data_IF_513996566370
#
_entry.id   IF_513996566370
#
_cell.length_a   1.000
_cell.length_b   1.000
_cell.length_c   1.000
_cell.angle_alpha   90.00
_cell.angle_beta   90.00
_cell.angle_gamma   90.00
#
_symmetry.space_group_name_H-M   'P 1'
#
loop_
_entity.id
_entity.type
_entity.pdbx_description
1 polymer ?
#
# COMPACT_ATOMS: atom_id res chain seq x y z
N UNK A 1 -41.90 42.10 -5.71
CA UNK A 1 -42.48 40.45 -5.34
C UNK A 1 -42.82 39.79 -3.87
N UNK A 2 -43.28 38.59 -4.35
CA UNK A 2 -44.21 38.40 -2.92
C UNK A 2 -43.47 37.38 -2.20
N UNK A 3 -44.14 37.99 -0.66
CA UNK A 3 -42.90 37.00 0.64
C UNK A 3 -43.44 36.10 0.68
N UNK A 4 -42.49 35.00 0.48
CA UNK A 4 -43.19 33.26 0.85
C UNK A 4 -42.41 32.77 2.12
N UNK A 5 -43.36 32.32 2.95
CA UNK A 5 -42.90 31.59 4.88
C UNK A 5 -42.68 30.53 4.01
N UNK A 6 -41.16 29.95 4.57
CA UNK A 6 -40.40 29.20 5.09
C UNK A 6 -40.83 28.11 6.18
N UNK A 7 -41.35 28.42 6.85
CA UNK A 7 -42.18 27.64 8.05
C UNK A 7 -42.15 26.11 8.05
N UNK A 8 -43.15 25.38 6.91
CA UNK A 8 -43.98 24.41 6.65
C UNK A 8 -41.58 23.39 5.79
N UNK A 9 -41.11 24.18 5.49
CA UNK A 9 -39.62 23.64 4.84
C UNK A 9 -38.75 23.09 6.03
N UNK A 10 -38.71 24.23 6.69
CA UNK A 10 -37.95 24.34 8.02
C UNK A 10 -38.38 22.93 8.75
N UNK A 11 -39.71 22.84 9.42
CA UNK A 11 -40.26 21.85 10.17
C UNK A 11 -40.22 20.43 9.45
N UNK A 12 -40.30 20.40 8.45
CA UNK A 12 -40.35 19.49 7.53
C UNK A 12 -38.63 18.45 7.49
N UNK A 13 -37.70 19.83 7.38
CA UNK A 13 -35.97 19.23 7.79
C UNK A 13 -35.67 18.75 9.13
N UNK A 14 -36.24 19.72 10.10
CA UNK A 14 -35.81 19.24 11.43
C UNK A 14 -36.88 17.79 11.98
N UNK A 15 -37.85 17.74 11.52
CA UNK A 15 -38.60 15.97 12.04
C UNK A 15 -37.20 15.35 11.19
N UNK A 16 -36.90 15.12 9.81
CA UNK A 16 -36.20 14.50 9.51
C UNK A 16 -34.63 14.01 9.63
N UNK A 17 -33.94 14.83 10.52
CA UNK A 17 -32.89 14.71 11.57
C UNK A 17 -33.22 13.99 12.83
N UNK A 18 -34.41 14.85 13.61
CA UNK A 18 -34.59 13.77 14.26
C UNK A 18 -35.62 12.74 14.42
N UNK A 19 -35.88 12.12 13.28
CA UNK A 19 -35.96 10.70 13.47
C UNK A 19 -35.27 9.83 12.99
N UNK A 20 -34.03 10.65 12.30
CA UNK A 20 -32.52 9.89 12.35
C UNK A 20 -31.87 9.74 13.31
N UNK A 21 -31.96 11.05 14.61
CA UNK A 21 -31.22 10.70 15.87
C UNK A 21 -32.01 10.15 17.13
N UNK A 22 -33.49 9.35 16.82
CA UNK A 22 -33.70 8.67 17.48
C UNK A 22 -32.80 7.42 18.73
N UNK A 23 -33.16 7.29 19.72
CA UNK A 23 -32.34 6.66 20.48
C UNK A 23 -30.91 6.70 20.85
N UNK A 24 -30.52 8.20 20.24
CA UNK A 24 -29.15 8.76 21.01
C UNK A 24 -29.52 9.79 22.42
N UNK A 25 -28.43 9.29 23.27
CA UNK A 25 -28.11 10.13 24.75
C UNK A 25 -28.26 11.10 24.91
N UNK A 26 -28.84 11.55 26.16
CA UNK A 26 -28.98 13.03 26.35
C UNK A 26 -29.98 14.15 25.70
N UNK A 27 -29.27 15.09 25.58
CA UNK A 27 -30.17 16.45 24.26
C UNK A 27 -29.92 16.06 23.15
N UNK A 28 -29.48 14.89 22.23
CA UNK A 28 -28.77 14.54 21.17
C UNK A 28 -29.65 14.04 20.15
N UNK A 29 -31.11 13.21 20.83
CA UNK A 29 -32.11 12.82 20.60
C UNK A 29 -33.75 13.92 20.41
N UNK A 30 -33.30 15.27 21.14
CA UNK A 30 -34.52 16.60 21.61
C UNK A 30 -34.68 17.66 21.28
N UNK A 31 -32.95 18.55 20.62
CA UNK A 31 -32.51 19.53 20.52
C UNK A 31 -31.91 19.54 19.09
N UNK A 32 -32.45 19.86 17.88
CA UNK A 32 -32.07 19.83 16.59
C UNK A 32 -30.92 20.36 16.32
N UNK A 33 -30.19 21.41 16.86
CA UNK A 33 -29.04 21.59 16.48
C UNK A 33 -27.90 20.55 17.24
N UNK A 34 -28.08 19.60 18.65
CA UNK A 34 -27.10 18.91 18.83
C UNK A 34 -27.44 17.83 18.25
N UNK A 35 -28.50 17.28 17.64
CA UNK A 35 -28.71 16.12 16.67
C UNK A 35 -28.21 16.34 15.52
N UNK A 36 -28.06 17.27 14.81
CA UNK A 36 -28.07 17.45 13.85
C UNK A 36 -26.19 17.04 13.62
N UNK A 37 -25.66 17.66 14.41
CA UNK A 37 -23.93 17.95 14.67
C UNK A 37 -23.93 16.16 14.76
N UNK A 38 -24.43 15.70 15.49
CA UNK A 38 -24.65 14.09 16.07
C UNK A 38 -24.86 13.60 15.09
N UNK A 39 -26.11 13.77 14.28
CA UNK A 39 -25.93 12.53 13.27
C UNK A 39 -25.31 12.97 12.11
N UNK A 40 -24.52 13.92 11.82
CA UNK A 40 -23.52 14.39 10.98
C UNK A 40 -22.21 13.62 11.12
N UNK A 41 -21.77 13.67 12.39
CA UNK A 41 -20.84 12.45 13.15
C UNK A 41 -20.83 11.42 13.05
N UNK A 42 -22.22 10.51 13.15
CA UNK A 42 -22.48 9.42 13.04
C UNK A 42 -22.48 8.97 11.75
N UNK A 43 -22.91 9.58 10.60
CA UNK A 43 -22.91 9.41 9.67
C UNK A 43 -21.70 9.22 8.80
N UNK A 44 -20.41 10.19 9.46
CA UNK A 44 -19.31 10.27 8.99
C UNK A 44 -18.37 8.92 9.59
N UNK A 45 -18.97 8.49 10.53
CA UNK A 45 -18.41 7.25 11.73
C UNK A 45 -18.84 6.03 10.42
N UNK A 46 -20.28 5.87 10.15
CA UNK A 46 -20.93 4.60 9.62
C UNK A 46 -20.06 4.70 8.02
N UNK A 47 -19.39 5.23 7.31
CA UNK A 47 -19.02 5.78 6.49
C UNK A 47 -17.49 5.06 6.72
N UNK A 48 -17.12 5.56 7.59
CA UNK A 48 -16.41 4.81 8.04
C UNK A 48 -15.91 3.51 8.35
N UNK A 49 -16.52 3.25 8.92
CA UNK A 49 -17.14 1.94 9.97
C UNK A 49 -16.63 1.06 8.43
N UNK A 50 -17.67 0.95 7.52
CA UNK A 50 -17.77 0.21 6.63
C UNK A 50 -16.76 -0.21 5.61
N UNK A 51 -15.72 0.35 5.77
CA UNK A 51 -14.52 0.04 5.03
C UNK A 51 -13.49 -0.29 6.25
N UNK A 52 -13.99 0.09 7.71
CA UNK A 52 -13.06 -0.49 8.51
C UNK A 52 -13.52 -2.43 8.98
N UNK A 53 -14.81 -2.67 8.72
CA UNK A 53 -15.83 -3.83 9.08
C UNK A 53 -14.23 -4.74 8.14
N UNK A 54 -14.10 -4.52 6.87
CA UNK A 54 -13.32 -5.49 5.95
C UNK A 54 -12.23 -6.24 6.21
N UNK A 55 -11.25 -4.59 7.11
CA UNK A 55 -10.37 -5.15 8.01
C UNK A 55 -10.16 -5.93 9.31
N UNK A 56 -11.22 -5.53 9.77
CA UNK A 56 -11.69 -6.01 11.01
C UNK A 56 -12.16 -7.64 10.86
N UNK A 57 -12.69 -7.97 9.94
CA UNK A 57 -13.03 -9.44 10.20
C UNK A 57 -11.84 -10.22 9.07
N UNK A 58 -10.73 -9.45 8.34
CA UNK A 58 -9.57 -9.81 7.86
C UNK A 58 -8.74 -10.05 9.25
N UNK A 59 -8.68 -9.55 10.00
CA UNK A 59 -8.03 -9.62 11.29
C UNK A 59 -8.05 -10.82 11.94
N UNK A 60 -9.57 -10.85 12.27
CA UNK A 60 -10.53 -11.89 12.75
C UNK A 60 -9.95 -12.99 12.39
N UNK A 61 -10.12 -13.24 10.89
CA UNK A 61 -10.19 -14.45 10.33
C UNK A 61 -8.30 -15.14 10.66
N UNK A 62 -7.57 -13.84 10.64
CA UNK A 62 -5.85 -13.93 10.65
C UNK A 62 -5.95 -14.94 11.47
N UNK A 63 -6.63 -14.63 13.03
CA UNK A 63 -6.30 -14.88 14.41
C UNK A 63 -6.90 -16.03 14.86
N UNK A 64 -7.87 -16.13 14.20
CA UNK A 64 -8.64 -17.77 14.21
C UNK A 64 -7.65 -18.48 13.41
N UNK A 65 -7.19 -18.59 12.09
CA UNK A 65 -6.48 -19.15 11.04
C UNK A 65 -4.78 -19.39 11.98
N UNK A 66 -4.47 -18.56 12.22
CA UNK A 66 -2.95 -18.99 13.53
C UNK A 66 -3.26 -19.67 14.70
N UNK A 67 -4.25 -19.60 15.19
CA UNK A 67 -4.77 -20.31 16.33
C UNK A 67 -4.85 -22.04 16.08
N UNK A 68 -5.66 -22.27 14.85
CA UNK A 68 -5.12 -23.64 13.85
C UNK A 68 -4.16 -24.08 14.05
N UNK A 69 -3.36 -23.16 12.87
CA UNK A 69 -2.33 -23.22 12.62
C UNK A 69 -1.31 -24.22 13.89
N UNK A 70 -1.28 -23.26 14.82
CA UNK A 70 -0.51 -23.67 15.98
C UNK A 70 -0.97 -24.78 16.77
N UNK A 71 -1.94 -24.67 16.50
CA UNK A 71 -2.04 -26.48 17.01
C UNK A 71 -1.31 -27.63 15.96
N UNK A 72 -1.39 -26.98 14.53
CA UNK A 72 -0.72 -28.09 13.97
C UNK A 72 0.89 -28.01 13.58
N UNK A 73 1.24 -27.22 14.50
CA UNK A 73 2.54 -26.77 14.47
C UNK A 73 3.12 -26.02 13.68
N UNK A 74 2.70 -25.48 12.62
CA UNK A 74 2.75 -24.18 11.38
C UNK A 74 2.83 -22.78 11.58
N UNK A 75 3.56 -21.95 11.29
CA UNK A 75 3.18 -20.45 11.48
C UNK A 75 2.26 -20.40 10.41
N UNK A 76 0.99 -19.31 10.18
CA UNK A 76 0.42 -18.79 9.64
C UNK A 76 1.01 -18.28 8.28
N UNK A 77 2.06 -17.55 8.09
CA UNK A 77 3.12 -17.59 7.57
C UNK A 77 3.51 -18.35 5.97
N UNK A 78 4.06 -19.43 7.04
CA UNK A 78 4.51 -20.82 6.48
C UNK A 78 3.27 -21.74 5.84
N UNK A 79 1.92 -21.73 6.39
CA UNK A 79 0.82 -22.27 6.32
C UNK A 79 0.42 -21.44 4.85
N UNK A 80 0.49 -19.96 4.68
CA UNK A 80 0.10 -19.03 3.61
C UNK A 80 0.80 -19.35 2.03
N UNK A 81 2.22 -19.81 2.59
CA UNK A 81 3.36 -19.34 1.97
C UNK A 81 3.04 -21.25 0.85
N UNK A 82 2.98 -22.18 2.17
CA UNK A 82 2.92 -23.32 1.49
C UNK A 82 1.34 -23.82 0.79
N UNK A 83 0.51 -23.04 0.95
CA UNK A 83 -0.98 -22.88 0.39
C UNK A 83 -0.70 -22.06 -1.22
N UNK A 84 0.15 -21.62 -1.11
CA UNK A 84 0.51 -20.58 -2.72
C UNK A 84 1.28 -21.37 -3.68
N UNK A 85 2.10 -22.07 -3.19
CA UNK A 85 2.66 -23.04 -3.76
C UNK A 85 2.10 -24.27 -4.57
N UNK A 86 1.50 -24.80 -3.46
CA UNK A 86 0.40 -25.69 -3.88
C UNK A 86 -1.21 -25.11 -4.83
N UNK A 87 -0.76 -24.18 -5.44
CA UNK A 87 -2.06 -23.63 -5.81
C UNK A 87 -2.99 -23.58 -5.63
N UNK A 88 -3.19 -23.52 -4.16
CA UNK A 88 -4.71 -23.64 -3.50
C UNK A 88 -5.20 -22.32 -2.94
N UNK A 89 -6.10 -21.85 -3.89
CA UNK A 89 -6.61 -20.50 -4.29
C UNK A 89 -7.58 -20.43 -2.92
N UNK A 90 -7.57 -20.50 -1.66
CA UNK A 90 -8.69 -20.38 -0.84
C UNK A 90 -8.87 -19.09 -0.18
N UNK A 91 -10.23 -18.69 0.21
CA UNK A 91 -10.40 -17.58 0.58
C UNK A 91 -9.87 -17.44 2.40
N UNK A 92 -9.57 -16.58 2.82
CA UNK A 92 -8.98 -16.63 4.31
C UNK A 92 -10.53 -17.02 5.29
N UNK A 93 -11.61 -15.80 4.70
CA UNK A 93 -12.81 -16.03 5.39
C UNK A 93 -13.70 -17.83 5.31
N UNK A 94 -13.08 -18.91 4.28
CA UNK A 94 -13.63 -20.22 4.32
C UNK A 94 -12.46 -21.32 5.39
N UNK A 95 -11.21 -20.59 4.94
CA UNK A 95 -10.10 -21.27 5.65
C UNK A 95 -10.12 -20.83 7.30
N UNK A 96 -10.80 -20.06 8.03
CA UNK A 96 -11.09 -19.57 8.91
C UNK A 96 -12.14 -20.34 9.62
N UNK A 97 -13.64 -20.77 8.58
CA UNK A 97 -14.60 -21.36 9.15
C UNK A 97 -14.39 -22.93 9.07
N UNK A 98 -13.47 -23.19 8.40
CA UNK A 98 -13.06 -24.68 8.46
C UNK A 98 -12.44 -25.07 9.37
N UNK A 99 -11.13 -23.71 9.92
CA UNK A 99 -10.55 -24.16 11.32
C UNK A 99 -11.23 -24.09 12.77
N UNK A 100 -12.47 -23.83 12.65
CA UNK A 100 -13.70 -23.31 13.96
C UNK A 100 -14.53 -25.02 13.85
N UNK A 101 -15.18 -25.23 12.74
CA UNK A 101 -16.20 -25.85 12.94
C UNK A 101 -15.69 -27.67 12.47
N UNK A 102 -14.24 -27.56 11.20
CA UNK A 102 -13.98 -28.89 11.10
C UNK A 102 -12.38 -29.37 11.03
N UNK A 103 -11.78 -29.41 12.27
CA UNK A 103 -10.76 -29.73 12.61
C UNK A 103 -10.02 -30.68 11.12
N UNK A 104 -10.50 -31.91 11.31
CA UNK A 104 -9.57 -32.71 10.37
C UNK A 104 -9.50 -32.36 8.98
N UNK A 105 -10.34 -31.60 8.37
CA UNK A 105 -10.42 -30.72 6.69
C UNK A 105 -9.11 -30.12 7.13
N UNK A 106 -8.93 -29.27 7.81
CA UNK A 106 -8.09 -27.94 8.22
C UNK A 106 -6.68 -28.77 8.36
N UNK A 107 -6.31 -29.71 9.19
CA UNK A 107 -5.24 -30.65 9.77
C UNK A 107 -4.50 -31.30 8.20
N UNK A 108 -5.74 -31.75 7.37
CA UNK A 108 -5.70 -31.93 5.62
C UNK A 108 -4.59 -31.24 4.95
N UNK A 109 -5.63 -29.73 5.31
CA UNK A 109 -4.88 -28.60 3.95
C UNK A 109 -3.75 -28.05 4.91
N UNK A 110 -3.32 -28.10 6.30
CA UNK A 110 -2.09 -28.06 6.62
C UNK A 110 -1.03 -28.72 6.38
N UNK A 111 -1.18 -29.98 6.39
CA UNK A 111 -0.23 -31.25 5.44
C UNK A 111 0.11 -31.17 3.98
N UNK A 112 -1.03 -30.87 3.58
CA UNK A 112 -0.54 -30.31 1.75
C UNK A 112 0.27 -29.48 2.02
N UNK A 113 -0.09 -28.17 2.54
CA UNK A 113 0.81 -26.95 2.70
C UNK A 113 2.05 -27.25 3.10
N UNK A 114 2.51 -28.54 4.58
CA UNK A 114 3.63 -28.65 4.70
C UNK A 114 4.66 -29.71 3.84
N UNK A 115 4.16 -30.02 2.94
CA UNK A 115 4.79 -31.37 2.02
C UNK A 115 5.06 -30.07 0.18
N UNK A 116 4.39 -28.88 0.37
CA UNK A 116 4.38 -28.07 -0.80
C UNK A 116 6.29 -27.40 -0.43
N UNK A 117 6.28 -27.43 1.12
CA UNK A 117 7.12 -26.68 1.85
C UNK A 117 8.66 -27.73 1.49
N UNK A 118 8.67 -28.43 1.94
CA UNK A 118 9.35 -29.55 2.19
C UNK A 118 9.52 -29.80 0.68
N UNK A 119 9.04 -29.66 -0.49
CA UNK A 119 9.46 -30.13 -1.88
C UNK A 119 10.43 -28.85 -2.48
N UNK A 120 9.93 -27.61 -2.33
CA UNK A 120 10.46 -26.36 -2.66
C UNK A 120 11.79 -26.51 -1.80
N UNK A 121 11.93 -26.68 -0.43
CA UNK A 121 13.31 -27.01 0.03
C UNK A 121 14.21 -28.08 -0.48
N UNK A 122 14.20 -28.66 -1.34
CA UNK A 122 14.48 -29.68 -2.08
C UNK A 122 14.53 -29.29 -3.31
N UNK A 123 14.31 -28.23 -4.11
CA UNK A 123 14.43 -27.67 -5.15
C UNK A 123 15.72 -26.82 -5.03
N UNK A 124 16.90 -27.12 -5.79
CA UNK A 124 18.18 -25.97 -5.90
C UNK A 124 17.24 -24.72 -6.03
N UNK A 125 17.92 -23.69 -5.11
CA UNK A 125 17.69 -21.95 -5.32
C UNK A 125 18.54 -21.95 -6.82
N UNK A 126 17.84 -21.90 -7.43
CA UNK A 126 17.87 -21.24 -8.80
C UNK A 126 18.83 -20.12 -8.43
N UNK A 127 20.35 -20.26 -9.21
CA UNK A 127 21.42 -19.21 -9.40
C UNK A 127 20.42 -18.58 -10.39
N UNK A 128 20.43 -16.87 -10.32
CA UNK A 128 19.78 -16.34 -11.17
C UNK A 128 20.88 -16.50 -12.15
N UNK A 129 20.99 -17.67 -13.31
CA UNK A 129 21.84 -16.97 -13.98
C UNK A 129 21.59 -15.84 -15.14
N UNK A 130 22.53 -14.80 -14.60
CA UNK A 130 22.29 -13.99 -15.41
C UNK A 130 22.58 -14.15 -17.13
N UNK A 131 21.98 -14.92 -17.65
CA UNK A 131 22.13 -15.10 -19.14
C UNK A 131 22.12 -13.00 -19.67
N UNK A 132 23.53 -13.01 -20.16
CA UNK A 132 23.61 -12.05 -20.77
C UNK A 132 23.90 -12.36 -22.41
N UNK A 133 22.20 -12.12 -22.87
CA UNK A 133 21.79 -12.43 -23.77
C UNK A 133 22.37 -10.99 -24.64
N UNK A 134 23.30 -11.33 -25.51
CA UNK A 134 23.82 -10.10 -26.06
C UNK A 134 22.67 -9.41 -27.16
N UNK A 135 22.59 -8.01 -27.41
CA UNK A 135 22.06 -7.56 -27.68
C UNK A 135 21.88 -7.23 -29.17
N UNK A 136 21.75 -8.06 -30.16
CA UNK A 136 21.84 -8.03 -31.92
C UNK A 136 20.95 -7.11 -32.12
N UNK A 137 20.72 -6.14 -32.42
CA UNK A 137 20.52 -4.38 -33.12
C UNK A 137 19.35 -5.31 -34.09
N UNK A 138 17.93 -4.63 -33.87
CA UNK A 138 17.01 -4.73 -35.28
C UNK A 138 16.20 -2.80 -35.41
N UNK A 139 16.61 -2.63 -36.06
CA UNK A 139 16.14 -1.16 -36.33
C UNK A 139 14.75 -0.61 -35.84
N UNK A 140 14.65 0.38 -35.98
CA UNK A 140 13.27 0.98 -35.43
C UNK A 140 12.30 0.92 -35.71
N UNK A 141 10.82 0.68 -35.55
CA UNK A 141 9.84 1.04 -36.15
C UNK A 141 9.14 2.00 -34.89
N UNK A 142 8.93 2.63 -35.49
CA UNK A 142 7.86 4.05 -34.50
C UNK A 142 6.59 3.57 -35.01
N UNK A 143 6.09 2.88 -33.59
CA UNK A 143 4.85 2.80 -33.62
C UNK A 143 4.01 3.64 -32.70
N UNK A 144 3.40 5.26 -32.95
CA UNK A 144 2.96 6.19 -32.14
C UNK A 144 1.42 5.46 -31.68
N UNK A 145 1.54 4.95 -30.46
CA UNK A 145 0.17 4.79 -29.57
C UNK A 145 0.33 5.92 -28.86
N UNK A 146 -0.27 7.27 -29.58
CA UNK A 146 -1.04 8.29 -28.78
C UNK A 146 -1.54 7.40 -27.37
N UNK A 147 -1.64 7.63 -25.78
CA UNK A 147 -2.90 7.06 -24.96
C UNK A 147 -2.53 8.53 -24.31
N UNK A 148 -3.83 9.38 -24.17
CA UNK A 148 -4.30 10.25 -23.80
C UNK A 148 -3.75 10.42 -21.79
N UNK A 149 -2.24 10.59 -21.87
CA UNK A 149 -2.25 10.96 -20.21
C UNK A 149 -2.83 12.08 -19.30
N UNK A 150 -4.16 12.49 -19.94
CA UNK A 150 -5.18 12.92 -18.87
C UNK A 150 -5.80 13.15 -17.64
N UNK A 151 -5.98 12.04 -16.93
CA UNK A 151 -6.28 11.81 -15.56
C UNK A 151 -5.38 11.35 -14.11
N UNK A 152 -4.34 11.25 -14.56
CA UNK A 152 -3.48 10.89 -12.89
C UNK A 152 -2.97 12.27 -12.77
N UNK A 153 -3.60 13.32 -12.49
CA UNK A 153 -2.94 14.81 -12.35
C UNK A 153 -2.54 14.47 -10.63
N UNK A 154 -1.27 14.77 -10.37
CA UNK A 154 -0.64 15.09 -9.13
C UNK A 154 -0.85 14.52 -7.79
N UNK A 155 -0.09 13.37 -7.70
CA UNK A 155 0.00 13.43 -5.74
C UNK A 155 1.57 12.10 -5.82
N UNK A 156 2.54 12.03 -6.76
CA UNK A 156 3.41 10.74 -6.19
C UNK A 156 4.62 11.94 -6.22
N UNK A 157 4.95 13.04 -6.96
CA UNK A 157 6.03 13.84 -6.37
C UNK A 157 5.92 14.24 -5.63
N UNK A 158 5.03 14.93 -4.61
CA UNK A 158 4.68 15.36 -3.08
C UNK A 158 4.84 14.23 -1.89
N UNK A 159 4.32 12.87 -2.95
CA UNK A 159 4.69 11.69 -1.34
C UNK A 159 6.04 11.66 -1.09
N UNK A 160 6.78 11.58 -2.28
CA UNK A 160 8.46 11.62 -2.20
C UNK A 160 8.95 12.44 -1.62
N UNK A 161 8.75 14.01 -1.75
CA UNK A 161 9.06 15.13 -1.21
C UNK A 161 8.71 14.69 0.26
N UNK A 162 7.66 14.75 0.89
CA UNK A 162 7.02 14.29 1.91
C UNK A 162 8.33 13.15 3.29
N UNK A 163 8.74 12.17 2.39
CA UNK A 163 9.53 11.22 2.91
C UNK A 163 11.00 11.86 3.29
N UNK A 164 11.14 13.01 2.26
CA UNK A 164 12.73 13.66 2.72
C UNK A 164 12.77 14.22 3.46
N UNK A 165 11.09 14.91 3.68
CA UNK A 165 10.98 16.25 4.94
C UNK A 165 10.76 15.55 6.25
N UNK A 166 10.70 14.03 6.48
CA UNK A 166 10.60 13.82 7.69
C UNK A 166 11.30 13.35 8.64
N UNK A 167 12.75 13.07 8.11
CA UNK A 167 13.86 13.00 9.09
C UNK A 167 14.57 13.95 9.11
N UNK A 168 14.19 15.15 9.74
CA UNK A 168 15.25 16.20 10.27
C UNK A 168 15.98 15.86 11.45
N UNK A 169 16.61 14.51 11.91
CA UNK A 169 17.21 14.10 13.25
C UNK A 169 17.55 12.42 13.03
N UNK A 170 17.94 12.27 12.28
CA UNK A 170 19.15 11.05 12.09
C UNK A 170 20.08 10.89 11.00
N UNK A 171 21.18 11.02 11.04
CA UNK A 171 22.59 11.09 10.29
C UNK A 171 22.84 10.37 8.79
N UNK A 172 21.90 11.22 7.91
CA UNK A 172 22.02 10.87 6.67
C UNK A 172 23.23 11.57 6.25
N UNK A 173 24.49 10.71 5.55
CA UNK A 173 25.75 10.77 4.93
C UNK A 173 25.30 11.99 3.38
N UNK A 174 26.20 12.66 2.71
CA UNK A 174 26.16 13.28 1.47
C UNK A 174 26.02 11.97 0.57
N UNK A 175 26.16 10.69 0.42
CA UNK A 175 26.91 9.50 -0.05
C UNK A 175 25.18 8.94 -0.23
N UNK A 176 24.65 8.99 0.72
CA UNK A 176 22.97 7.96 0.62
C UNK A 176 22.12 9.16 -0.05
N UNK A 177 22.20 10.65 0.09
CA UNK A 177 21.21 11.69 -0.63
C UNK A 177 21.43 11.27 -2.40
N UNK A 178 23.13 10.76 -2.53
CA UNK A 178 23.27 10.85 -3.91
C UNK A 178 22.82 9.76 -4.63
N UNK A 179 22.68 8.61 -3.75
CA UNK A 179 22.51 7.35 -3.95
C UNK A 179 20.76 7.36 -4.54
N UNK A 180 20.09 7.69 -3.69
CA UNK A 180 18.91 7.94 -3.78
C UNK A 180 17.95 8.81 -5.02
N UNK A 181 19.22 9.87 -5.42
CA UNK A 181 18.95 10.59 -6.47
C UNK A 181 19.00 9.75 -7.91
N UNK A 182 20.44 9.07 -8.09
CA UNK A 182 20.62 8.08 -8.99
C UNK A 182 19.50 6.95 -9.45
N UNK A 183 18.50 6.48 -8.20
CA UNK A 183 17.64 5.62 -8.31
C UNK A 183 16.96 6.04 -8.77
N UNK A 184 16.01 7.46 -8.26
CA UNK A 184 15.32 8.47 -9.16
C UNK A 184 15.20 8.35 -9.81
N UNK A 185 16.25 9.05 -10.65
CA UNK A 185 16.81 9.21 -11.82
C UNK A 185 16.90 7.79 -13.36
N UNK A 186 17.28 6.83 -12.35
CA UNK A 186 17.20 5.55 -13.57
C UNK A 186 15.38 5.17 -13.75
N UNK A 187 14.47 5.24 -12.61
CA UNK A 187 13.31 4.73 -12.79
C UNK A 187 12.43 6.27 -13.57
N UNK A 188 13.01 7.64 -13.86
CA UNK A 188 12.11 8.42 -14.81
C UNK A 188 13.06 9.18 -15.25
N UNK A 189 13.35 8.68 -16.44
CA UNK A 189 14.79 9.00 -17.71
C UNK A 189 13.87 10.48 -18.11
N UNK A 190 12.69 10.83 -18.17
CA UNK A 190 11.79 11.58 -19.34
C UNK A 190 11.56 13.32 -18.24
N UNK A 191 11.64 13.37 -17.38
CA UNK A 191 11.61 13.85 -16.26
C UNK A 191 12.76 15.42 -16.50
N UNK A 192 12.08 16.44 -17.42
CA UNK A 192 13.14 17.46 -17.30
C UNK A 192 13.63 18.55 -16.54
N UNK A 193 12.36 18.67 -15.45
CA UNK A 193 12.72 19.41 -14.11
C UNK A 193 13.46 18.77 -13.01
N UNK A 194 13.46 17.66 -12.90
CA UNK A 194 14.65 16.80 -11.90
C UNK A 194 16.00 17.14 -12.67
N UNK A 195 16.00 16.77 -13.83
CA UNK A 195 17.63 16.43 -14.06
C UNK A 195 18.26 18.06 -14.32
N UNK A 196 17.31 19.01 -14.56
CA UNK A 196 17.33 20.57 -14.34
C UNK A 196 17.88 21.03 -12.83
N UNK A 197 17.20 20.10 -12.01
CA UNK A 197 17.50 20.53 -10.50
C UNK A 197 18.51 19.84 -9.66
N UNK A 198 18.76 18.60 -10.38
CA UNK A 198 19.88 18.02 -9.78
C UNK A 198 21.35 18.65 -10.50
N UNK A 199 21.32 19.48 -11.91
CA UNK A 199 22.33 19.77 -12.57
C UNK A 199 22.83 20.82 -11.63
N UNK A 200 21.77 22.14 -11.06
CA UNK A 200 21.63 23.25 -10.20
C UNK A 200 22.32 22.62 -8.96
N UNK A 201 22.07 22.02 -8.28
CA UNK A 201 22.42 21.31 -6.73
C UNK A 201 24.09 20.51 -7.42
N UNK A 202 24.58 20.36 -8.19
CA UNK A 202 25.87 20.08 -8.34
C UNK A 202 26.51 21.02 -8.88
N UNK A 203 26.20 22.24 -9.30
CA UNK A 203 26.59 23.42 -9.19
C UNK A 203 27.00 24.29 -8.59
N UNK A 204 26.20 23.83 -7.56
CA UNK A 204 26.43 24.30 -5.90
C UNK A 204 27.41 24.22 -5.78
N UNK A 205 27.49 22.65 -5.61
CA UNK A 205 28.92 21.90 -4.69
C UNK A 205 29.98 21.92 -5.14
N UNK A 206 29.93 21.98 -6.57
CA UNK A 206 31.45 22.54 -7.79
C UNK A 206 31.85 24.29 -6.64
N UNK A 207 30.99 25.25 -6.26
CA UNK A 207 30.97 26.24 -6.08
C UNK A 207 32.22 26.24 -4.68
N UNK A 208 31.90 25.74 -3.52
CA UNK A 208 32.00 25.15 -2.52
C UNK A 208 33.50 24.39 -2.41
N UNK A 209 34.74 24.56 -3.97
CA UNK A 209 35.71 23.84 -3.48
C UNK A 209 35.96 22.01 -3.11
N UNK A 210 34.64 21.25 -3.22
CA UNK A 210 35.08 19.65 -3.20
C UNK A 210 34.60 19.30 -3.94
N UNK A 211 35.82 18.98 -4.80
CA UNK A 211 36.38 17.99 -5.57
C UNK A 211 36.23 16.47 -5.25
N UNK A 212 35.17 15.52 -5.68
CA UNK A 212 35.64 14.14 -5.34
C UNK A 212 35.65 13.71 -6.70
N UNK A 213 36.52 13.70 -7.39
CA UNK A 213 36.74 12.88 -8.54
C UNK A 213 36.80 11.59 -7.70
N UNK A 214 35.25 10.58 -8.57
CA UNK A 214 35.32 9.66 -8.34
C UNK A 214 36.17 8.64 -9.94
N UNK A 215 37.37 8.57 -9.22
CA UNK A 215 38.05 7.54 -9.73
C UNK A 215 37.43 6.18 -10.41
N UNK A 216 36.59 5.98 -10.89
CA UNK A 216 36.00 4.82 -12.07
C UNK A 216 37.46 3.91 -12.23
N UNK A 217 37.85 3.42 -11.43
CA UNK A 217 38.58 2.21 -11.49
C UNK A 217 39.27 1.46 -10.31
N UNK A 218 38.69 0.04 -9.86
CA UNK A 218 39.37 -0.92 -9.42
C UNK A 218 38.51 -2.00 -9.24
N UNK A 219 38.12 -2.54 -9.85
CA UNK A 219 37.47 -4.03 -9.51
C UNK A 219 37.87 -5.29 -10.54
N UNK A 220 39.88 -5.06 -10.33
CA UNK A 220 40.45 -6.15 -11.40
C UNK A 220 40.71 -7.09 -10.15
N UNK A 221 39.82 -7.95 -10.73
CA UNK A 221 40.39 -9.68 -9.32
C UNK A 221 41.45 -10.03 -9.70
N UNK A 222 41.71 -10.66 -8.81
CA UNK A 222 43.23 -11.04 -8.54
C UNK A 222 43.08 -12.43 -9.53
N UNK A 223 44.64 -12.74 -10.08
CA UNK A 223 45.28 -14.16 -10.45
C UNK A 223 46.43 -14.48 -9.54
#
# INVERSE_FOLDING_TARGET
>A
MARVKSNVASRARKKKVLKLAKGYFGSKHRLYRTANEQVMRSQRYAFIGRKQVKREMRKLWITRINAGARLNGISYSQLTFGLRLADIQINRKMLSEMAIHDAAGFTAIVEIAKNAIANQANAPKAVKEVVVEEVVATPAVEENVTVDTADYGSNWADVVYNIIDRHVNDDFTTEDVLAHSHIAAAIYPKNTTIEATIKRNIASLVKDGKVVEVEVDSYKKVK
#
